data_IF_336266609502
#
_entry.id   IF_336266609502
#
_cell.length_a   1.000
_cell.length_b   1.000
_cell.length_c   1.000
_cell.angle_alpha   90.00
_cell.angle_beta   90.00
_cell.angle_gamma   90.00
#
_symmetry.space_group_name_H-M   'P 1'
#
loop_
_entity.id
_entity.type
_entity.pdbx_description
1 polymer ?
#
# COMPACT_ATOMS: atom_id res chain seq x y z
N UNK A 1 -2.54 6.71 -44.51
CA UNK A 1 -1.92 6.85 -45.03
C UNK A 1 -1.28 8.29 -44.63
N UNK A 2 -0.11 8.30 -44.03
CA UNK A 2 1.09 7.98 -43.95
C UNK A 2 1.95 7.40 -42.62
N UNK A 3 2.84 6.41 -42.98
CA UNK A 3 3.95 6.52 -42.19
C UNK A 3 4.64 6.14 -40.91
N UNK A 4 4.69 5.67 -40.08
CA UNK A 4 5.91 5.03 -39.13
C UNK A 4 7.13 5.57 -39.02
N UNK A 5 7.40 5.84 -38.01
CA UNK A 5 9.07 6.07 -37.18
C UNK A 5 9.07 5.02 -36.32
N UNK A 6 9.99 4.25 -36.00
CA UNK A 6 10.48 3.51 -35.03
C UNK A 6 11.82 3.58 -35.10
N UNK A 7 12.47 4.09 -33.83
CA UNK A 7 13.99 4.10 -33.61
C UNK A 7 14.15 3.25 -32.82
N UNK A 8 14.98 2.07 -33.11
CA UNK A 8 15.26 1.01 -32.25
C UNK A 8 16.96 2.06 -31.76
N UNK A 9 17.24 1.66 -30.44
CA UNK A 9 18.78 1.70 -29.90
C UNK A 9 18.68 1.27 -28.68
N UNK A 10 18.40 0.05 -28.52
CA UNK A 10 19.15 -0.57 -27.12
C UNK A 10 20.66 -0.06 -26.78
N UNK A 11 21.13 0.85 -25.93
CA UNK A 11 22.94 1.02 -25.13
C UNK A 11 22.53 0.13 -23.70
N UNK A 12 23.46 -1.06 -24.31
CA UNK A 12 24.34 -1.98 -23.59
C UNK A 12 24.75 -1.02 -22.05
N UNK A 13 24.62 -1.60 -21.12
CA UNK A 13 25.34 -1.19 -19.65
C UNK A 13 26.84 -1.50 -19.88
N UNK A 14 27.56 -2.44 -20.69
CA UNK A 14 29.15 -2.80 -20.47
C UNK A 14 29.68 -2.19 -21.04
N UNK A 15 29.38 -0.64 -21.76
CA UNK A 15 30.63 0.47 -21.67
C UNK A 15 31.26 1.09 -20.92
N UNK A 16 30.74 1.13 -19.51
CA UNK A 16 31.02 2.82 -18.54
C UNK A 16 32.31 2.08 -17.25
N UNK A 17 32.94 0.76 -17.87
CA UNK A 17 34.51 1.00 -17.26
C UNK A 17 35.62 0.75 -17.93
N UNK A 18 36.25 1.54 -18.22
CA UNK A 18 37.37 1.67 -19.36
C UNK A 18 37.39 2.64 -19.22
N UNK A 19 37.92 4.02 -18.34
CA UNK A 19 38.89 5.11 -18.79
C UNK A 19 39.27 5.84 -17.60
N UNK A 20 40.17 5.38 -16.52
CA UNK A 20 41.05 6.80 -16.05
C UNK A 20 42.41 5.57 -15.20
N UNK A 21 43.81 6.02 -16.04
CA UNK A 21 44.82 5.35 -15.82
C UNK A 21 45.59 6.24 -14.57
N UNK A 22 46.24 5.97 -13.72
CA UNK A 22 47.10 5.94 -12.89
C UNK A 22 47.95 8.07 -13.33
N UNK A 23 47.87 8.26 -11.51
CA UNK A 23 49.36 9.02 -11.02
C UNK A 23 49.14 8.94 -9.79
N UNK A 24 50.61 8.65 -9.09
CA UNK A 24 51.22 8.04 -8.59
C UNK A 24 51.48 8.99 -7.09
N UNK A 25 52.12 8.55 -6.35
CA UNK A 25 53.16 8.56 -5.12
C UNK A 25 52.43 9.84 -4.17
N UNK A 26 52.48 8.71 -3.10
CA UNK A 26 53.04 9.79 -1.23
C UNK A 26 52.44 9.25 -0.43
N UNK A 27 53.54 7.95 0.29
CA UNK A 27 53.63 7.21 1.34
C UNK A 27 53.48 8.09 2.48
N UNK A 28 52.70 7.81 3.89
CA UNK A 28 52.93 7.72 5.10
C UNK A 28 52.35 7.06 5.98
N UNK A 29 53.14 5.76 6.45
CA UNK A 29 52.49 4.53 7.40
C UNK A 29 52.40 5.03 8.47
N UNK A 30 51.53 4.98 9.62
CA UNK A 30 51.57 4.88 10.51
C UNK A 30 50.28 3.86 10.68
N UNK A 31 50.92 2.66 11.64
CA UNK A 31 50.42 1.75 11.94
C UNK A 31 49.64 1.72 13.56
N UNK A 32 48.39 1.01 13.39
CA UNK A 32 48.41 1.05 14.97
C UNK A 32 46.71 -0.69 14.84
N UNK A 33 47.53 -1.73 15.26
CA UNK A 33 47.25 -2.89 15.02
C UNK A 33 45.63 -3.12 15.83
N UNK A 34 44.60 -3.96 14.98
CA UNK A 34 44.31 -4.35 16.09
C UNK A 34 42.49 -4.80 15.82
N UNK A 35 41.98 -5.70 15.03
CA UNK A 35 40.73 -6.43 16.12
C UNK A 35 40.09 -6.76 14.62
N UNK A 36 39.63 -7.88 14.65
CA UNK A 36 38.39 -8.55 13.93
C UNK A 36 37.40 -7.96 14.49
N UNK A 37 36.36 -7.26 13.54
CA UNK A 37 35.10 -6.99 13.75
C UNK A 37 33.84 -6.87 12.62
N UNK A 38 33.28 -8.25 12.74
CA UNK A 38 31.71 -8.53 11.80
C UNK A 38 31.44 -7.06 11.51
N UNK A 39 30.79 -7.15 9.84
CA UNK A 39 30.30 -6.40 9.18
C UNK A 39 28.94 -5.58 9.87
N UNK A 40 29.37 -4.02 10.32
CA UNK A 40 28.34 -3.84 10.91
C UNK A 40 27.94 -2.52 9.83
N UNK A 41 26.48 -3.01 9.89
CA UNK A 41 25.93 -1.89 8.96
C UNK A 41 25.81 -0.57 9.65
N UNK A 42 26.30 0.39 8.59
CA UNK A 42 26.85 1.68 8.77
C UNK A 42 25.60 2.44 9.19
N UNK A 43 25.31 2.38 10.22
CA UNK A 43 23.87 3.72 10.42
C UNK A 43 24.36 4.97 10.70
N UNK A 44 23.67 5.57 9.39
CA UNK A 44 23.84 6.95 9.38
C UNK A 44 24.10 7.75 10.53
N UNK A 45 24.70 8.55 11.53
CA UNK A 45 25.20 9.56 12.65
C UNK A 45 23.70 9.97 12.32
N UNK A 46 22.91 10.07 13.44
CA UNK A 46 22.12 11.19 13.69
C UNK A 46 22.39 12.46 13.57
N UNK A 47 21.44 13.43 12.97
CA UNK A 47 21.49 15.01 12.69
C UNK A 47 21.41 15.32 14.37
N UNK A 48 22.07 16.20 14.55
CA UNK A 48 22.10 16.89 15.62
C UNK A 48 20.64 17.77 15.93
N UNK A 49 20.45 17.94 17.51
CA UNK A 49 19.08 18.84 17.42
C UNK A 49 19.64 20.45 16.96
N UNK A 50 20.94 20.75 17.20
CA UNK A 50 21.23 22.06 16.72
C UNK A 50 21.32 22.17 15.62
N UNK A 51 21.48 21.19 14.70
CA UNK A 51 21.31 21.72 13.08
C UNK A 51 19.93 21.63 12.29
N UNK A 52 18.64 20.73 13.71
CA UNK A 52 17.40 20.67 13.26
C UNK A 52 17.24 22.39 13.31
N UNK A 53 17.37 22.53 14.82
CA UNK A 53 16.42 23.92 15.00
C UNK A 53 17.46 25.16 14.05
N UNK A 54 18.52 24.52 13.63
CA UNK A 54 19.08 25.87 12.35
C UNK A 54 18.20 25.77 11.76
N UNK A 55 18.19 24.49 10.96
CA UNK A 55 17.69 24.40 9.41
C UNK A 55 16.04 24.50 9.84
N UNK A 56 15.44 24.59 10.58
CA UNK A 56 14.18 24.99 10.90
C UNK A 56 13.48 26.40 11.12
N UNK A 57 14.91 27.46 11.22
CA UNK A 57 14.66 28.81 11.11
C UNK A 57 15.52 29.17 10.14
N UNK A 58 15.91 28.58 8.78
CA UNK A 58 16.42 28.69 7.29
C UNK A 58 15.39 29.46 6.85
N UNK A 59 15.28 30.20 6.23
CA UNK A 59 14.26 30.68 4.92
C UNK A 59 14.20 28.95 3.80
N UNK A 60 13.34 28.38 3.61
CA UNK A 60 13.39 27.37 2.47
C UNK A 60 12.00 26.85 2.52
N UNK A 61 11.95 26.69 0.61
CA UNK A 61 10.94 26.24 0.21
C UNK A 61 10.93 24.99 0.01
N UNK A 62 10.36 24.09 0.31
CA UNK A 62 9.94 22.56 0.11
C UNK A 62 8.89 22.29 -1.12
N UNK A 63 9.10 21.32 -2.18
CA UNK A 63 7.88 21.12 -3.31
C UNK A 63 7.77 19.28 -2.92
N UNK A 64 6.04 19.61 -2.40
CA UNK A 64 5.42 18.97 -1.99
C UNK A 64 4.28 18.11 -2.98
N UNK A 65 4.83 16.46 -3.45
CA UNK A 65 3.92 16.00 -4.08
C UNK A 65 2.73 15.19 -3.68
N UNK A 66 1.24 15.18 -3.79
CA UNK A 66 0.56 14.66 -3.61
C UNK A 66 -0.83 14.66 -3.99
N UNK A 67 -1.65 13.25 -3.80
CA UNK A 67 -2.88 13.82 -4.13
C UNK A 67 -4.30 14.13 -3.03
N UNK A 68 -3.83 13.99 -1.79
CA UNK A 68 -4.55 14.51 -0.82
C UNK A 68 -5.60 15.41 -1.32
N UNK A 69 -6.77 15.61 -0.93
CA UNK A 69 -7.56 16.86 -1.06
C UNK A 69 -7.64 17.60 -0.04
N UNK A 70 -7.47 19.44 -0.45
CA UNK A 70 -7.23 20.34 0.82
C UNK A 70 -6.06 20.18 1.90
N UNK A 71 -5.07 19.50 1.41
CA UNK A 71 -3.77 19.45 2.25
C UNK A 71 -2.89 20.56 2.60
N UNK A 72 -3.49 21.61 2.41
CA UNK A 72 -2.70 23.20 2.18
C UNK A 72 -3.26 23.15 4.06
N UNK A 73 -4.46 22.65 4.49
CA UNK A 73 -4.83 22.97 5.99
C UNK A 73 -3.33 22.39 7.33
N UNK A 74 -3.12 21.42 6.71
CA UNK A 74 -2.16 20.46 7.38
C UNK A 74 -0.68 21.54 7.08
N UNK A 75 -0.73 21.88 5.65
CA UNK A 75 0.60 22.35 5.30
C UNK A 75 1.10 23.39 6.52
N UNK A 76 -0.93 24.36 6.76
CA UNK A 76 -0.50 25.76 7.30
C UNK A 76 0.03 25.42 8.60
N UNK A 77 -0.39 24.38 9.14
CA UNK A 77 -0.20 23.68 10.77
C UNK A 77 1.27 23.72 10.98
N UNK A 78 1.72 23.14 9.51
CA UNK A 78 3.39 23.02 9.75
C UNK A 78 3.96 24.73 9.66
N UNK A 79 3.88 25.34 8.34
CA UNK A 79 4.11 26.85 8.18
C UNK A 79 4.06 27.82 9.59
N UNK A 80 2.54 27.30 10.37
CA UNK A 80 2.85 28.22 11.58
C UNK A 80 3.51 27.95 12.97
N UNK A 81 4.15 26.63 12.78
CA UNK A 81 5.31 26.18 13.93
C UNK A 81 6.22 26.29 13.80
N UNK A 82 6.51 26.42 11.98
CA UNK A 82 8.21 26.84 11.13
C UNK A 82 7.75 27.76 10.49
N UNK A 83 7.49 28.96 10.71
CA UNK A 83 7.27 30.22 9.40
C UNK A 83 8.54 30.48 8.47
N UNK A 84 9.74 30.06 9.10
CA UNK A 84 10.60 30.11 8.19
C UNK A 84 10.56 29.23 6.72
N UNK A 85 9.62 28.16 6.82
CA UNK A 85 9.81 26.92 6.04
C UNK A 85 8.35 27.29 4.93
N UNK A 86 8.24 27.17 4.04
CA UNK A 86 7.19 27.52 3.12
C UNK A 86 6.84 25.68 2.25
N UNK A 87 6.06 25.38 2.06
CA UNK A 87 5.56 24.33 1.52
C UNK A 87 4.87 24.35 0.15
N UNK A 88 4.92 24.22 -1.18
CA UNK A 88 4.63 24.02 -2.33
C UNK A 88 4.09 23.08 -2.69
N UNK A 89 2.90 22.83 -2.64
CA UNK A 89 2.24 21.49 -2.57
C UNK A 89 1.39 21.50 -4.40
N UNK A 90 1.93 20.10 -4.77
CA UNK A 90 1.39 19.75 -6.49
C UNK A 90 0.83 19.02 -6.54
N UNK A 91 -0.27 18.65 -7.09
CA UNK A 91 -0.64 17.37 -7.23
C UNK A 91 -0.24 16.84 -8.50
N UNK A 92 0.62 15.51 -8.72
CA UNK A 92 1.21 15.34 -9.70
C UNK A 92 0.45 13.96 -10.45
N UNK A 93 -0.42 13.83 -9.71
CA UNK A 93 -1.69 12.61 -10.16
C UNK A 93 -2.11 11.86 -9.08
N UNK A 94 -2.27 10.61 -9.32
CA UNK A 94 -2.98 10.07 -8.07
C UNK A 94 -2.30 8.00 -8.82
N UNK A 95 -1.74 7.45 -8.09
CA UNK A 95 -1.49 6.10 -8.32
C UNK A 95 0.10 6.02 -9.45
N UNK A 96 -0.79 5.40 -10.50
CA UNK A 96 0.78 4.55 -11.59
C UNK A 96 0.74 6.44 -12.42
N UNK A 97 0.00 6.89 -12.39
CA UNK A 97 0.03 8.24 -13.08
C UNK A 97 1.15 9.26 -12.23
N UNK A 98 1.06 9.17 -11.24
CA UNK A 98 2.18 10.35 -10.07
C UNK A 98 3.15 9.36 -10.36
N UNK A 99 3.41 7.89 -9.85
CA UNK A 99 4.31 7.21 -9.52
C UNK A 99 5.45 7.11 -11.46
N UNK A 100 4.61 7.25 -12.56
CA UNK A 100 5.19 7.70 -13.63
C UNK A 100 5.89 9.01 -13.87
N UNK A 101 5.36 9.98 -13.44
CA UNK A 101 6.01 11.24 -12.89
C UNK A 101 7.03 11.19 -12.13
N UNK A 102 6.92 10.01 -11.07
CA UNK A 102 8.03 10.84 -10.36
C UNK A 102 9.18 10.17 -10.40
N UNK A 103 9.30 8.53 -11.29
CA UNK A 103 10.13 8.20 -12.10
C UNK A 103 10.73 8.57 -13.10
N UNK A 104 9.73 9.83 -13.82
CA UNK A 104 10.91 10.39 -15.14
C UNK A 104 11.63 11.32 -14.33
N UNK A 105 10.95 12.14 -13.49
CA UNK A 105 11.86 13.81 -12.79
C UNK A 105 12.88 12.62 -11.95
N UNK A 106 13.02 11.45 -11.28
CA UNK A 106 13.61 10.99 -10.96
C UNK A 106 15.44 10.51 -12.03
N UNK A 107 14.78 9.86 -13.17
CA UNK A 107 16.07 9.53 -14.16
C UNK A 107 16.00 10.85 -14.58
N UNK A 108 15.74 11.65 -14.91
CA UNK A 108 16.11 13.19 -15.05
C UNK A 108 17.12 14.13 -14.41
N UNK A 109 17.29 13.32 -13.04
CA UNK A 109 17.75 14.44 -12.15
C UNK A 109 17.46 15.78 -11.94
N UNK A 110 16.58 15.98 -12.20
CA UNK A 110 15.29 17.34 -12.18
C UNK A 110 14.23 17.19 -12.34
N UNK A 111 13.37 18.25 -11.69
CA UNK A 111 11.92 18.53 -11.22
C UNK A 111 11.72 17.48 -10.27
N UNK A 112 11.98 16.56 -9.62
CA UNK A 112 11.44 15.58 -8.73
C UNK A 112 11.05 16.87 -7.28
N UNK A 113 10.39 16.12 -6.80
CA UNK A 113 9.97 16.71 -5.12
C UNK A 113 10.60 16.81 -4.22
N UNK A 114 11.01 17.34 -3.26
CA UNK A 114 11.46 17.15 -2.26
C UNK A 114 10.95 16.55 -1.24
N UNK A 115 9.33 16.03 -1.11
CA UNK A 115 8.61 15.32 -0.26
C UNK A 115 7.70 14.85 -1.33
N UNK A 116 7.25 13.26 -1.30
CA UNK A 116 5.85 13.54 -2.46
C UNK A 116 5.01 11.87 -1.16
N UNK A 117 4.26 11.75 -1.65
CA UNK A 117 3.09 10.49 -1.00
C UNK A 117 3.38 9.65 -2.06
N UNK A 118 3.71 8.72 -1.07
CA UNK A 118 3.82 7.02 -1.73
C UNK A 118 3.02 6.16 -1.30
N UNK A 119 2.44 5.26 -1.40
CA UNK A 119 1.57 4.53 -0.96
C UNK A 119 2.48 3.13 -0.52
N UNK A 120 2.24 2.31 0.39
CA UNK A 120 3.32 1.23 1.28
C UNK A 120 3.87 0.72 -0.25
N UNK A 121 2.95 -0.10 -0.90
CA UNK A 121 3.07 -1.22 -1.77
C UNK A 121 4.27 -0.42 -2.99
N UNK A 122 4.03 1.14 -3.30
CA UNK A 122 5.28 1.45 -4.03
C UNK A 122 6.73 1.51 -3.53
N UNK A 123 6.76 1.79 -1.58
CA UNK A 123 8.37 1.69 -1.35
C UNK A 123 9.14 1.19 -1.82
N UNK A 124 8.60 0.14 -2.31
CA UNK A 124 10.15 -0.89 -2.42
C UNK A 124 10.62 -0.29 -3.88
N UNK A 125 10.13 -0.01 -4.65
CA UNK A 125 10.34 0.58 -6.34
C UNK A 125 11.29 1.46 -5.79
N UNK A 126 10.97 2.72 -4.97
CA UNK A 126 11.95 3.45 -4.99
C UNK A 126 13.14 3.19 -4.08
N UNK A 127 12.86 2.30 -3.02
CA UNK A 127 14.19 1.73 -2.15
C UNK A 127 14.96 1.71 -3.43
N UNK A 128 14.79 0.12 -3.79
CA UNK A 128 15.59 -0.62 -4.79
C UNK A 128 16.45 0.26 -5.26
N UNK A 129 16.02 1.42 -5.84
CA UNK A 129 16.74 2.66 -6.91
C UNK A 129 17.70 3.60 -6.24
N UNK A 130 17.43 3.63 -4.91
CA UNK A 130 17.90 4.17 -3.81
C UNK A 130 17.59 5.84 -4.59
N UNK A 131 16.56 6.14 -4.10
CA UNK A 131 15.65 7.54 -4.48
C UNK A 131 15.11 7.94 -3.36
N UNK A 132 14.83 7.43 -2.15
CA UNK A 132 14.49 7.82 -0.98
C UNK A 132 15.82 8.31 -0.03
N UNK A 133 15.25 8.97 0.78
CA UNK A 133 15.81 9.59 2.00
C UNK A 133 15.76 8.49 3.10
N UNK A 134 17.05 8.10 3.89
CA UNK A 134 16.51 7.05 5.24
C UNK A 134 16.21 8.09 6.41
N UNK A 135 14.78 8.13 7.04
CA UNK A 135 14.74 9.57 7.98
C UNK A 135 15.09 9.16 9.23
N UNK A 136 15.59 7.69 9.63
CA UNK A 136 15.98 7.40 10.74
C UNK A 136 17.24 8.45 11.50
N UNK A 137 17.97 8.89 10.77
CA UNK A 137 19.22 10.13 11.26
C UNK A 137 18.15 11.23 11.36
N UNK A 138 17.33 11.85 10.95
CA UNK A 138 16.50 12.33 10.97
C UNK A 138 15.61 12.72 12.46
N UNK A 139 15.44 11.38 13.07
CA UNK A 139 14.74 11.32 14.48
C UNK A 139 13.43 10.95 14.36
N UNK A 140 12.93 10.24 12.62
CA UNK A 140 12.01 9.57 12.94
C UNK A 140 11.53 8.00 13.41
N UNK A 141 12.95 7.63 13.97
CA UNK A 141 12.53 5.90 14.62
C UNK A 141 11.71 6.51 16.39
N UNK A 142 12.02 7.39 16.38
CA UNK A 142 11.04 7.70 17.74
C UNK A 142 9.96 7.90 17.62
N UNK A 143 9.17 7.85 16.23
CA UNK A 143 7.68 7.85 15.82
C UNK A 143 7.27 6.53 16.34
N UNK A 144 8.45 5.14 15.87
CA UNK A 144 7.27 3.58 15.90
C UNK A 144 6.03 3.80 16.92
N UNK A 145 6.46 3.79 17.57
CA UNK A 145 5.46 3.41 19.18
C UNK A 145 3.89 4.22 18.69
N UNK A 146 4.33 5.30 17.88
CA UNK A 146 2.60 6.08 17.54
C UNK A 146 2.30 5.31 16.72
N UNK A 147 2.46 4.51 15.73
CA UNK A 147 1.78 4.37 14.54
C UNK A 147 1.61 2.28 15.11
N UNK A 148 0.67 1.75 14.12
CA UNK A 148 -0.06 0.63 14.22
C UNK A 148 1.77 0.07 13.70
N UNK A 149 1.72 -1.40 14.47
CA UNK A 149 3.01 -2.07 13.99
C UNK A 149 2.98 -2.61 12.89
N UNK A 150 2.15 -2.81 12.17
CA UNK A 150 2.19 -3.33 10.95
C UNK A 150 2.46 -2.02 9.83
N UNK A 151 2.25 -1.08 9.80
CA UNK A 151 2.56 -0.30 9.24
C UNK A 151 3.42 0.48 9.31
N UNK A 152 4.50 0.27 10.57
CA UNK A 152 5.64 0.29 10.97
C UNK A 152 6.63 -0.15 9.99
N UNK A 153 6.40 -1.67 10.22
CA UNK A 153 6.84 -2.64 9.32
C UNK A 153 6.81 -2.56 7.52
N UNK A 154 5.77 -1.61 7.41
CA UNK A 154 5.85 -1.76 5.67
C UNK A 154 6.83 -0.46 4.94
N UNK A 155 7.14 0.45 6.20
CA UNK A 155 8.12 1.69 5.69
C UNK A 155 9.73 1.51 6.10
N UNK A 156 9.96 0.67 7.12
CA UNK A 156 11.39 -0.03 7.52
C UNK A 156 11.89 -0.73 6.83
N UNK A 157 13.53 -0.65 6.78
CA UNK A 157 14.17 -1.55 6.16
C UNK A 157 14.88 -2.42 7.68
N UNK A 158 15.33 -3.50 6.78
CA UNK A 158 16.28 -4.29 7.54
C UNK A 158 17.15 -3.74 8.38
N UNK A 159 17.84 -3.02 8.24
CA UNK A 159 19.12 -1.99 8.69
C UNK A 159 18.75 -1.31 9.36
N UNK A 160 17.23 -1.01 9.96
CA UNK A 160 16.96 0.19 10.77
C UNK A 160 16.93 1.21 10.19
N UNK A 161 16.72 1.20 8.86
CA UNK A 161 16.51 2.51 8.11
C UNK A 161 14.82 2.36 8.03
N UNK A 162 14.35 4.03 7.85
CA UNK A 162 12.80 4.43 7.81
C UNK A 162 13.07 5.12 6.64
N UNK A 163 12.17 4.76 5.73
CA UNK A 163 11.74 5.23 4.24
C UNK A 163 10.76 6.35 3.76
N UNK A 164 9.73 6.15 5.16
CA UNK A 164 8.85 7.07 4.99
C UNK A 164 7.98 7.25 6.11
N UNK A 165 7.15 7.91 6.19
CA UNK A 165 5.79 8.14 7.36
C UNK A 165 4.63 7.66 7.35
N UNK A 166 4.19 6.77 7.65
CA UNK A 166 2.56 6.27 7.70
C UNK A 166 1.93 7.30 7.76
N UNK A 167 0.64 7.77 6.42
CA UNK A 167 -0.04 8.61 6.53
C UNK A 167 -1.81 8.35 7.17
N UNK A 168 -1.64 6.99 6.22
CA UNK A 168 -3.50 6.39 6.33
C UNK A 168 -3.19 4.71 5.82
N UNK A 169 -3.94 4.21 6.32
CA UNK A 169 -4.35 2.74 6.24
C UNK A 169 -5.65 1.99 5.70
N UNK A 170 -5.47 1.06 4.93
CA UNK A 170 -6.91 0.17 4.64
C UNK A 170 -6.73 -1.20 5.21
N UNK A 171 -6.89 -1.54 6.90
CA UNK A 171 -7.13 -3.05 6.77
C UNK A 171 -8.74 -3.40 6.46
N UNK A 172 -9.21 -4.38 5.96
CA UNK A 172 -9.74 -5.26 5.08
C UNK A 172 -10.55 -5.45 6.09
N UNK A 173 -11.92 -5.04 5.40
CA UNK A 173 -13.09 -6.01 6.22
C UNK A 173 -14.07 -6.08 5.47
N UNK A 174 -15.44 -6.43 5.75
CA UNK A 174 -16.47 -6.91 5.15
C UNK A 174 -17.79 -5.72 5.23
N UNK A 175 -17.99 -4.97 4.58
CA UNK A 175 -19.35 -4.35 4.43
C UNK A 175 -20.25 -5.30 4.06
N UNK A 176 -21.69 -5.25 4.42
CA UNK A 176 -22.71 -6.17 3.94
C UNK A 176 -23.98 -5.44 4.07
N UNK A 177 -25.36 -5.20 3.42
CA UNK A 177 -26.28 -5.90 2.69
C UNK A 177 -27.46 -6.25 4.24
N UNK A 178 -27.22 -6.13 5.32
CA UNK A 178 -28.13 -6.12 6.41
C UNK A 178 -29.77 -6.43 5.93
N UNK A 179 -30.15 -5.86 5.00
CA UNK A 179 -31.47 -6.19 4.54
C UNK A 179 -31.52 -6.81 3.61
N UNK A 180 -30.60 -7.08 2.66
CA UNK A 180 -30.39 -8.42 2.10
C UNK A 180 -30.35 -10.13 3.07
N UNK A 181 -29.47 -9.97 4.15
CA UNK A 181 -28.97 -10.95 4.97
C UNK A 181 -30.10 -11.50 5.72
N UNK A 182 -30.78 -10.85 6.41
CA UNK A 182 -31.99 -10.53 6.99
C UNK A 182 -33.24 -11.28 5.91
N UNK A 183 -33.86 -10.80 4.56
CA UNK A 183 -34.29 -10.99 3.59
C UNK A 183 -34.04 -13.20 3.98
N UNK A 184 -33.30 -13.04 3.72
CA UNK A 184 -32.49 -14.28 3.22
C UNK A 184 -31.88 -15.43 4.45
N UNK A 185 -32.31 -14.78 5.61
CA UNK A 185 -31.80 -15.82 6.75
C UNK A 185 -30.56 -15.59 6.90
N UNK A 186 -29.96 -14.93 6.27
CA UNK A 186 -28.34 -15.32 6.30
C UNK A 186 -27.55 -14.60 7.60
N UNK A 187 -26.67 -15.33 8.49
CA UNK A 187 -26.23 -14.66 9.46
C UNK A 187 -24.54 -14.24 8.85
N UNK A 188 -23.85 -13.31 9.50
CA UNK A 188 -22.60 -12.47 9.33
C UNK A 188 -21.72 -14.16 9.09
N UNK A 189 -21.41 -14.52 8.07
CA UNK A 189 -20.17 -15.30 8.32
C UNK A 189 -18.84 -15.10 8.83
N UNK A 190 -18.63 -16.03 9.60
CA UNK A 190 -17.24 -16.07 10.54
C UNK A 190 -16.36 -16.28 9.88
N UNK A 191 -16.66 -17.60 9.28
CA UNK A 191 -15.42 -18.29 8.31
C UNK A 191 -15.39 -18.09 6.84
N UNK A 192 -14.36 -18.63 6.08
CA UNK A 192 -14.89 -18.81 4.49
C UNK A 192 -15.85 -19.67 4.15
N UNK A 193 -15.85 -20.84 4.80
CA UNK A 193 -16.35 -22.21 4.75
C UNK A 193 -17.70 -21.32 4.61
N UNK A 194 -18.47 -20.70 6.23
CA UNK A 194 -19.48 -19.91 6.16
C UNK A 194 -19.96 -19.09 4.78
N UNK A 195 -18.66 -18.31 4.55
CA UNK A 195 -19.06 -17.23 3.34
C UNK A 195 -19.36 -18.09 2.11
N UNK A 196 -18.58 -19.40 1.50
CA UNK A 196 -18.96 -20.08 0.39
C UNK A 196 -20.44 -20.52 0.48
N UNK A 197 -21.15 -21.00 2.06
CA UNK A 197 -22.23 -21.66 1.86
C UNK A 197 -23.08 -21.02 1.77
N UNK A 198 -23.14 -19.49 1.83
CA UNK A 198 -23.67 -18.22 2.18
C UNK A 198 -23.86 -17.80 0.50
N UNK A 199 -22.96 -17.89 0.21
CA UNK A 199 -23.07 -17.89 -1.13
C UNK A 199 -23.70 -18.75 -2.15
N UNK A 200 -23.14 -19.66 -2.00
CA UNK A 200 -24.51 -21.18 -2.79
C UNK A 200 -26.06 -20.72 -2.17
N UNK A 201 -25.97 -20.51 -0.94
CA UNK A 201 -27.73 -20.58 -0.71
C UNK A 201 -28.07 -19.46 -0.93
N UNK A 202 -27.19 -18.17 -0.89
CA UNK A 202 -28.14 -17.00 -1.39
C UNK A 202 -28.11 -16.79 -2.94
N UNK A 203 -27.30 -17.73 -4.39
CA UNK A 203 -27.37 -17.32 -5.71
C UNK A 203 -28.55 -18.31 -5.94
N UNK A 204 -28.93 -19.53 -5.11
CA UNK A 204 -29.72 -20.66 -5.05
C UNK A 204 -31.14 -20.01 -5.00
N UNK A 205 -31.29 -19.24 -3.55
CA UNK A 205 -32.62 -18.80 -3.77
C UNK A 205 -33.21 -17.06 -4.71
N UNK A 206 -31.88 -16.79 -5.11
CA UNK A 206 -31.91 -15.83 -6.12
C UNK A 206 -30.94 -15.47 -6.79
N UNK A 207 -30.63 -15.88 -8.19
CA UNK A 207 -29.87 -15.89 -9.38
C UNK A 207 -29.61 -14.21 -9.50
N UNK A 208 -30.08 -13.47 -9.18
CA UNK A 208 -29.84 -12.07 -9.57
C UNK A 208 -28.47 -11.59 -8.76
N UNK A 209 -28.73 -12.28 -7.41
CA UNK A 209 -27.63 -11.62 -6.20
C UNK A 209 -26.84 -12.20 -6.01
N UNK A 210 -25.64 -11.79 -5.50
CA UNK A 210 -24.43 -12.46 -5.36
C UNK A 210 -23.96 -12.22 -3.94
N UNK A 211 -23.27 -12.61 -3.26
CA UNK A 211 -23.06 -12.57 -2.10
C UNK A 211 -21.46 -11.88 -2.19
N UNK A 212 -21.14 -11.54 -2.81
CA UNK A 212 -19.52 -10.84 -3.28
C UNK A 212 -19.44 -10.14 -4.82
N UNK A 213 -18.61 -9.46 -4.72
CA UNK A 213 -17.93 -8.96 -6.15
C UNK A 213 -16.61 -9.46 -5.90
N UNK A 214 -15.89 -10.42 -6.73
CA UNK A 214 -14.23 -10.16 -6.56
C UNK A 214 -13.99 -9.43 -8.04
N UNK A 215 -13.59 -8.32 -7.60
CA UNK A 215 -13.36 -7.65 -9.54
C UNK A 215 -11.78 -8.45 -9.65
N UNK A 216 -12.48 -8.79 -11.34
CA UNK A 216 -11.15 -9.49 -11.91
C UNK A 216 -9.76 -8.73 -12.40
N UNK A 217 -9.81 -7.09 -12.19
CA UNK A 217 -9.34 -6.06 -12.79
C UNK A 217 -8.85 -5.91 -11.58
N UNK A 218 -8.83 -6.06 -10.21
CA UNK A 218 -8.38 -5.50 -8.39
C UNK A 218 -7.01 -6.34 -7.97
N UNK A 219 -5.79 -6.36 -8.66
CA UNK A 219 -4.99 -7.13 -8.13
C UNK A 219 -4.85 -6.67 -6.44
N UNK A 220 -4.95 -5.40 -6.10
CA UNK A 220 -4.42 -4.67 -4.50
C UNK A 220 -5.44 -5.76 -3.70
N UNK A 221 -6.74 -6.01 -4.15
CA UNK A 221 -8.21 -6.63 -3.32
C UNK A 221 -7.52 -7.89 -3.25
N UNK A 222 -6.90 -9.02 -4.17
CA UNK A 222 -6.50 -10.37 -4.18
C UNK A 222 -5.22 -10.01 -3.07
N UNK A 223 -4.36 -9.07 -3.13
CA UNK A 223 -3.14 -8.85 -2.50
C UNK A 223 -3.40 -9.02 -0.76
N UNK A 224 -4.48 -8.26 -0.45
CA UNK A 224 -5.13 -8.01 0.74
C UNK A 224 -5.62 -9.32 1.40
N UNK A 225 -5.83 -9.98 0.47
CA UNK A 225 -7.03 -11.92 0.87
C UNK A 225 -5.75 -12.48 0.79
N UNK A 226 -4.57 -12.35 0.34
CA UNK A 226 -3.22 -13.23 0.15
C UNK A 226 -2.78 -12.96 1.16
N UNK A 227 -2.56 -11.73 2.13
CA UNK A 227 -1.91 -11.34 3.06
C UNK A 227 -2.51 -12.23 4.27
N UNK A 228 -4.55 -11.87 4.01
CA UNK A 228 -5.28 -12.04 5.29
C UNK A 228 -4.74 -14.18 5.68
N UNK A 229 -4.81 -14.27 4.27
CA UNK A 229 -4.35 -15.81 4.37
C UNK A 229 -3.43 -16.19 5.00
N UNK A 230 -2.46 -15.39 5.18
CA UNK A 230 -0.93 -15.48 5.87
C UNK A 230 0.15 -15.53 4.59
N UNK A 231 -0.19 -15.67 3.46
CA UNK A 231 0.40 -15.48 2.17
C UNK A 231 2.04 -14.46 2.31
N UNK A 232 3.07 -14.58 1.50
CA UNK A 232 4.44 -14.21 1.75
C UNK A 232 4.79 -14.26 -0.11
N UNK A 233 3.88 -13.77 -0.61
CA UNK A 233 4.37 -13.72 -1.91
C UNK A 233 5.84 -12.99 -2.79
N UNK A 234 6.04 -12.40 -1.65
CA UNK A 234 7.76 -11.72 -2.38
C UNK A 234 8.68 -11.89 -0.80
N UNK A 235 9.64 -12.13 -0.79
CA UNK A 235 10.95 -11.22 0.25
C UNK A 235 12.15 -10.93 -1.26
N UNK A 236 12.71 -9.73 -0.33
CA UNK A 236 14.11 -9.07 -0.63
C UNK A 236 15.18 -9.11 0.31
N UNK A 237 16.72 -9.34 -0.44
CA UNK A 237 17.66 -9.89 0.44
C UNK A 237 18.57 -9.14 -0.05
N UNK A 238 18.90 -8.25 0.74
CA UNK A 238 19.96 -6.96 -0.18
C UNK A 238 18.87 -6.32 -1.39
N UNK A 239 19.87 -5.91 -1.96
CA UNK A 239 19.82 -4.74 -3.36
C UNK A 239 19.30 -5.73 -4.44
N UNK A 240 19.39 -7.13 -4.92
CA UNK A 240 19.64 -7.86 -5.99
C UNK A 240 18.89 -9.14 -5.97
N UNK A 241 18.39 -9.78 -4.72
CA UNK A 241 17.83 -10.68 -4.45
C UNK A 241 16.49 -10.98 -4.15
N UNK A 242 15.71 -11.42 -5.17
CA UNK A 242 14.21 -11.97 -4.72
C UNK A 242 13.50 -13.26 -4.56
N UNK A 243 12.58 -13.52 -3.42
CA UNK A 243 11.88 -15.04 -3.65
C UNK A 243 10.32 -14.31 -4.47
N UNK A 244 9.79 -15.42 -5.03
CA UNK A 244 8.77 -15.08 -5.34
C UNK A 244 8.06 -16.02 -5.35
N UNK A 245 6.93 -16.12 -4.62
CA UNK A 245 5.87 -17.25 -3.96
C UNK A 245 4.14 -17.09 -4.31
N UNK A 246 4.05 -16.45 -5.42
CA UNK A 246 2.64 -16.24 -6.07
C UNK A 246 2.16 -17.52 -6.42
N UNK A 247 2.99 -18.31 -6.42
CA UNK A 247 1.74 -19.70 -7.13
C UNK A 247 2.40 -20.88 -5.76
N UNK A 248 2.89 -20.58 -3.98
CA UNK A 248 2.99 -21.41 -3.10
C UNK A 248 1.76 -22.08 -2.69
N UNK A 249 1.40 -23.06 -1.95
CA UNK A 249 0.32 -23.99 -0.90
C UNK A 249 -0.81 -22.90 -0.56
N UNK A 250 -0.38 -21.30 -0.14
CA UNK A 250 -1.46 -20.39 0.30
C UNK A 250 -2.28 -19.47 -0.87
N UNK A 251 -1.46 -19.40 -1.75
CA UNK A 251 -1.54 -19.03 -2.92
C UNK A 251 -2.86 -19.88 -3.73
N UNK A 252 -2.41 -21.08 -3.86
CA UNK A 252 -2.80 -22.04 -4.42
C UNK A 252 -4.12 -22.15 -3.70
N UNK A 253 -3.95 -22.23 -2.19
CA UNK A 253 -5.39 -22.28 -1.45
C UNK A 253 -6.72 -21.29 -1.49
N UNK A 254 -6.27 -20.35 -1.95
CA UNK A 254 -6.26 -18.85 -2.07
C UNK A 254 -7.23 -18.52 -3.94
N UNK A 255 -6.23 -19.35 -4.61
CA UNK A 255 -6.82 -19.12 -5.89
C UNK A 255 -8.07 -20.50 -6.12
N UNK A 256 -7.39 -21.78 -5.33
CA UNK A 256 -8.85 -22.59 -5.38
C UNK A 256 -10.12 -22.55 -4.67
N UNK A 257 -10.02 -21.68 -3.80
CA UNK A 257 -11.38 -20.93 -3.06
C UNK A 257 -11.86 -20.35 -4.18
N UNK A 258 -11.23 -18.93 -4.41
CA UNK A 258 -12.07 -18.17 -5.36
C UNK A 258 -12.21 -18.60 -6.43
N UNK A 259 -11.44 -19.37 -7.37
CA UNK A 259 -11.67 -19.93 -8.66
C UNK A 259 -12.90 -20.44 -8.48
N UNK A 260 -13.14 -21.57 -7.41
CA UNK A 260 -14.34 -22.35 -7.40
C UNK A 260 -15.56 -21.49 -7.29
N UNK A 261 -15.84 -20.63 -6.68
CA UNK A 261 -16.96 -20.41 -6.23
C UNK A 261 -17.56 -19.17 -7.92
N UNK A 262 -16.32 -18.49 -8.24
CA UNK A 262 -15.96 -17.94 -9.06
C UNK A 262 -16.91 -19.06 -10.59
N UNK A 263 -16.33 -20.46 -10.46
CA UNK A 263 -16.96 -21.06 -12.04
C UNK A 263 -18.16 -21.86 -11.43
N UNK A 264 -18.71 -21.59 -9.72
CA UNK A 264 -19.88 -22.13 -9.69
C UNK A 264 -20.34 -21.08 -10.15
N UNK A 265 -20.37 -19.97 -10.28
CA UNK A 265 -21.02 -18.91 -11.18
C UNK A 265 -21.86 -18.05 -9.92
N UNK A 266 -21.40 -18.53 -7.97
CA UNK A 266 -22.06 -18.02 -7.15
C UNK A 266 -21.50 -16.95 -6.08
N UNK A 267 -20.83 -16.16 -7.12
CA UNK A 267 -19.62 -14.94 -7.11
C UNK A 267 -20.24 -14.07 -8.34
N UNK A 268 -19.75 -12.74 -8.07
CA UNK A 268 -19.59 -12.24 -9.26
C UNK A 268 -18.40 -11.79 -9.34
N UNK A 269 -17.54 -11.69 -10.92
CA UNK A 269 -16.60 -10.96 -11.14
C UNK A 269 -16.16 -9.86 -12.37
N UNK A 270 -17.64 -9.31 -11.94
CA UNK A 270 -17.45 -7.90 -12.68
C UNK A 270 -16.46 -7.22 -12.65
N UNK A 271 -15.89 -6.27 -13.73
CA UNK A 271 -14.66 -5.13 -13.60
C UNK A 271 -14.89 -3.78 -11.91
N UNK A 272 -14.28 -4.16 -11.63
CA UNK A 272 -14.10 -3.04 -10.05
C UNK A 272 -14.22 -1.29 -10.82
N UNK A 273 -14.61 -0.66 -10.00
CA UNK A 273 -14.63 0.85 -10.56
C UNK A 273 -15.26 1.69 -11.78
N UNK A 274 -16.22 0.46 -12.22
CA UNK A 274 -17.06 0.60 -13.21
C UNK A 274 -18.46 1.54 -12.94
N UNK A 275 -19.26 2.40 -13.72
CA UNK A 275 -20.77 2.72 -13.89
C UNK A 275 -21.61 1.97 -12.61
N UNK A 276 -21.08 0.87 -13.92
CA UNK A 276 -22.08 -0.66 -14.14
C UNK A 276 -21.84 -1.56 -12.69
N UNK A 277 -20.50 -1.74 -11.79
CA UNK A 277 -20.07 -1.93 -10.25
C UNK A 277 -21.11 -1.04 -9.53
N UNK A 278 -20.63 0.34 -9.43
CA UNK A 278 -21.42 1.25 -8.65
C UNK A 278 -22.85 1.21 -8.68
N UNK A 279 -23.50 0.99 -9.50
CA UNK A 279 -25.00 0.48 -10.01
C UNK A 279 -24.95 -0.48 -9.27
N UNK A 280 -24.53 -1.98 -9.58
CA UNK A 280 -24.21 -2.69 -8.38
C UNK A 280 -24.89 -3.16 -6.85
N UNK A 281 -24.15 -2.25 -6.98
CA UNK A 281 -24.63 -2.11 -4.71
C UNK A 281 -25.93 -1.18 -4.66
N UNK A 282 -26.13 -0.39 -5.87
CA UNK A 282 -27.37 0.58 -5.45
C UNK A 282 -28.79 -0.16 -6.05
N UNK A 283 -28.66 -0.88 -6.62
CA UNK A 283 -29.51 -2.30 -6.55
C UNK A 283 -29.34 -3.36 -6.14
N UNK A 284 -28.67 -3.82 -5.21
CA UNK A 284 -28.52 -5.26 -4.34
C UNK A 284 -28.07 -6.13 -4.83
N UNK A 285 -27.38 -5.84 -6.25
CA UNK A 285 -26.88 -6.77 -6.74
C UNK A 285 -25.39 -7.98 -5.98
N UNK A 286 -24.99 -6.79 -5.42
CA UNK A 286 -24.04 -7.52 -4.52
C UNK A 286 -24.18 -7.40 -3.06
N UNK A 287 -24.20 -8.38 -2.24
CA UNK A 287 -24.99 -8.43 -0.65
C UNK A 287 -23.68 -7.79 -0.28
N UNK A 288 -22.41 -7.95 -0.44
CA UNK A 288 -21.09 -7.89 0.09
C UNK A 288 -20.15 -7.13 -0.30
N UNK A 289 -19.18 -6.06 0.36
CA UNK A 289 -18.08 -5.46 -0.15
C UNK A 289 -17.29 -5.76 0.44
N UNK A 290 -16.33 -7.20 -0.17
CA UNK A 290 -14.93 -7.26 0.77
C UNK A 290 -13.98 -6.05 0.78
N UNK A 291 -13.41 -5.13 1.39
CA UNK A 291 -13.03 -3.85 0.90
C UNK A 291 -12.10 -3.40 2.23
N UNK A 292 -11.41 -2.34 2.33
CA UNK A 292 -10.84 -1.29 3.35
C UNK A 292 -11.25 -0.61 4.27
N UNK A 293 -10.86 0.04 5.41
CA UNK A 293 -11.15 1.05 5.90
C UNK A 293 -11.57 1.98 5.06
N UNK A 294 -11.06 2.70 4.04
CA UNK A 294 -11.24 3.68 3.36
C UNK A 294 -13.28 3.45 2.54
N UNK A 295 -13.25 2.29 2.65
CA UNK A 295 -14.70 1.33 1.89
C UNK A 295 -15.23 2.04 2.12
N UNK A 296 -16.12 2.26 3.32
CA UNK A 296 -17.10 3.01 4.12
C UNK A 296 -17.52 4.56 3.32
N UNK A 297 -16.62 5.14 3.23
CA UNK A 297 -16.88 6.66 2.77
C UNK A 297 -16.74 6.43 1.10
N UNK A 298 -16.99 5.60 -0.08
CA UNK A 298 -17.13 5.48 -1.34
C UNK A 298 -17.88 5.05 -0.83
N UNK A 299 -18.48 4.04 -0.43
CA UNK A 299 -19.78 3.08 -0.12
C UNK A 299 -20.98 4.41 -0.18
N UNK A 300 -20.94 5.68 0.71
CA UNK A 300 -22.02 6.15 1.34
C UNK A 300 -21.88 7.19 0.00
N UNK A 301 -20.59 7.56 -0.53
CA UNK A 301 -20.81 8.22 -1.73
C UNK A 301 -21.86 8.15 -2.82
N UNK A 302 -21.25 6.18 -3.38
CA UNK A 302 -21.54 6.30 -4.01
C UNK A 302 -23.04 5.53 -4.00
N UNK A 303 -23.46 4.86 -3.37
CA UNK A 303 -24.68 3.84 -2.77
C UNK A 303 -25.87 4.75 -2.35
N UNK A 304 -25.84 5.78 -2.30
CA UNK A 304 -27.06 6.94 -1.30
C UNK A 304 -27.96 6.22 -0.92
N UNK A 305 -29.00 5.44 -2.21
CA UNK A 305 -29.98 5.17 -2.29
C UNK A 305 -29.93 3.64 -1.52
N UNK A 306 -29.17 3.01 -1.26
CA UNK A 306 -28.96 1.98 0.06
C UNK A 306 -28.86 2.79 1.53
N UNK A 307 -28.83 3.74 1.90
CA UNK A 307 -28.60 4.80 3.55
C UNK A 307 -29.19 3.49 4.48
N UNK A 308 -28.86 3.14 5.33
CA UNK A 308 -29.16 2.82 6.69
C UNK A 308 -29.01 0.80 6.54
N UNK A 309 -28.96 0.46 5.19
CA UNK A 309 -28.64 -0.82 4.79
C UNK A 309 -27.45 -1.61 5.05
N UNK A 310 -26.61 -0.57 5.16
CA UNK A 310 -24.91 -1.36 5.34
C UNK A 310 -24.54 -1.53 6.95
N UNK A 311 -23.91 -2.82 7.20
CA UNK A 311 -23.24 -2.45 8.12
C UNK A 311 -21.64 -3.41 7.73
N UNK A 312 -20.65 -3.23 8.58
CA UNK A 312 -19.82 -3.53 8.80
C UNK A 312 -18.98 -4.72 9.47
N UNK A 313 -18.38 -5.44 8.91
CA UNK A 313 -17.72 -6.86 9.86
C UNK A 313 -16.30 -7.26 9.97
N UNK A 314 -15.63 -7.98 10.84
CA UNK A 314 -14.35 -8.13 9.90
C UNK A 314 -14.51 -9.29 8.75
N UNK A 315 -13.24 -9.40 8.15
CA UNK A 315 -13.15 -10.69 6.84
C UNK A 315 -13.89 -11.95 7.56
N UNK A 316 -14.53 -12.68 6.57
CA UNK A 316 -14.18 -13.97 7.30
C UNK A 316 -13.06 -14.87 7.34
N UNK A 317 -12.75 -15.43 8.28
CA UNK A 317 -11.64 -16.32 8.74
C UNK A 317 -11.50 -17.27 8.46
N UNK A 318 -9.87 -17.65 7.82
CA UNK A 318 -9.51 -19.23 7.70
C UNK A 318 -9.36 -20.24 9.15
N UNK A 319 -9.37 -19.28 10.08
CA UNK A 319 -9.25 -20.13 11.14
C UNK A 319 -9.72 -19.31 12.36
N UNK A 320 -11.06 -19.51 12.81
CA UNK A 320 -11.72 -18.99 13.68
C UNK A 320 -11.42 -18.56 14.71
N UNK A 321 -10.15 -19.03 15.14
CA UNK A 321 -9.61 -19.11 16.67
C UNK A 321 -8.57 -18.37 16.60
N UNK A 322 -8.09 -17.96 15.32
CA UNK A 322 -6.85 -16.47 14.89
C UNK A 322 -7.48 -15.59 13.76
N UNK A 323 -7.50 -14.65 14.78
CA UNK A 323 -8.48 -13.54 13.72
C UNK A 323 -7.27 -12.68 12.85
N UNK A 324 -6.86 -12.72 11.51
CA UNK A 324 -5.97 -12.06 10.93
C UNK A 324 -6.95 -11.35 9.94
N UNK A 325 -6.29 -9.97 9.46
CA UNK A 325 -6.75 -9.34 8.32
C UNK A 325 -5.56 -8.89 7.30
N UNK A 326 -5.90 -8.79 6.39
CA UNK A 326 -5.19 -7.73 5.25
C UNK A 326 -4.97 -7.03 5.38
N UNK A 327 -4.39 -6.00 4.18
CA UNK A 327 -4.48 -4.39 4.50
C UNK A 327 -4.42 -4.41 2.57
N UNK A 328 -5.50 -3.37 2.33
CA UNK A 328 -5.50 -2.90 0.58
C UNK A 328 -5.21 -1.35 0.81
N UNK A 329 -4.48 -0.86 0.13
CA UNK A 329 -3.75 0.64 0.40
C UNK A 329 -3.36 1.52 1.52
N UNK A 330 -3.69 2.41 1.57
CA UNK A 330 -2.64 3.36 2.83
C UNK A 330 -1.67 3.99 1.79
N UNK A 331 -1.87 5.05 2.50
CA UNK A 331 0.16 6.34 1.87
C UNK A 331 0.72 6.16 3.08
N UNK A 332 2.09 6.87 2.63
CA UNK A 332 2.75 7.36 3.63
C UNK A 332 3.52 8.95 3.15
N UNK A 333 4.18 9.57 3.54
CA UNK A 333 4.62 10.35 3.11
C UNK A 333 6.49 10.14 3.47
N UNK A 334 7.14 10.60 2.35
CA UNK A 334 8.35 10.20 1.52
C UNK A 334 9.54 11.28 1.36
N UNK A 335 10.68 11.45 1.78
CA UNK A 335 11.92 12.27 1.14
C UNK A 335 12.45 12.14 0.29
N UNK A 336 12.40 12.40 -0.95
CA UNK A 336 13.31 12.32 -2.09
C UNK A 336 15.09 12.53 -2.02
N UNK A 337 15.76 11.20 -2.02
CA UNK A 337 17.07 10.97 -1.65
C UNK A 337 18.14 12.78 -1.99
N UNK A 338 17.63 12.96 -3.33
CA UNK A 338 18.61 14.06 -4.37
C UNK A 338 17.82 15.50 -3.10
N UNK A 339 17.19 15.59 -2.50
CA UNK A 339 17.09 16.81 -1.98
C UNK A 339 17.85 17.79 -1.68
N UNK A 340 17.91 19.21 -1.94
CA UNK A 340 18.81 20.13 -1.00
C UNK A 340 18.67 20.02 0.41
N UNK A 341 17.67 20.36 1.07
CA UNK A 341 16.94 20.16 2.07
C UNK A 341 16.44 19.38 2.62
N UNK A 342 17.13 17.67 3.22
CA UNK A 342 17.10 17.01 3.73
C UNK A 342 16.35 17.11 5.52
N UNK A 343 17.29 17.96 5.98
CA UNK A 343 16.37 18.23 7.62
C UNK A 343 14.77 19.14 7.40
N UNK A 344 14.88 20.04 6.77
CA UNK A 344 13.54 20.51 6.40
C UNK A 344 12.36 19.35 5.82
N UNK A 345 12.69 18.47 4.67
CA UNK A 345 11.99 17.85 4.49
C UNK A 345 11.59 16.48 5.17
N UNK A 346 12.64 15.80 6.00
CA UNK A 346 12.01 15.22 7.00
C UNK A 346 11.30 15.59 7.90
N UNK A 347 11.58 16.87 8.28
CA UNK A 347 10.96 17.41 9.72
C UNK A 347 9.17 17.48 8.85
N UNK A 348 9.18 18.28 8.06
CA UNK A 348 7.88 18.18 7.32
C UNK A 348 7.04 16.78 7.03
N UNK A 349 7.77 16.03 6.48
CA UNK A 349 7.31 14.28 6.61
C UNK A 349 6.43 13.74 7.82
N UNK A 350 7.57 14.19 8.86
CA UNK A 350 7.18 13.82 10.32
C UNK A 350 6.00 14.60 10.88
N UNK A 351 6.10 15.95 10.77
CA UNK A 351 5.10 16.49 11.48
C UNK A 351 3.80 16.22 10.84
N UNK A 352 3.94 16.28 9.13
CA UNK A 352 2.18 15.98 8.49
C UNK A 352 1.89 14.82 8.84
N UNK A 353 2.48 13.50 9.36
CA UNK A 353 1.79 12.21 9.73
C UNK A 353 1.89 11.93 11.35
N UNK A 354 2.08 12.58 12.20
CA UNK A 354 2.41 12.24 13.73
C UNK A 354 1.94 13.72 14.46
N UNK A 355 1.85 14.67 14.19
CA UNK A 355 1.12 16.30 14.40
C UNK A 355 -0.10 15.77 14.96
N UNK A 356 -0.78 15.51 16.15
CA UNK A 356 -1.77 15.11 16.25
C UNK A 356 -2.68 15.84 15.72
N UNK A 357 -2.36 17.07 15.68
CA UNK A 357 -4.00 17.94 15.11
C UNK A 357 -3.94 17.94 13.38
N UNK A 358 -2.36 17.76 12.54
CA UNK A 358 -2.80 17.37 11.36
C UNK A 358 -3.08 16.16 10.95
N UNK A 359 -2.67 15.13 12.00
CA UNK A 359 -3.22 13.68 11.65
C UNK A 359 -4.91 13.32 11.87
N UNK A 360 -5.35 14.00 13.13
CA UNK A 360 -7.05 14.04 12.80
C UNK A 360 -7.81 15.15 11.71
N UNK A 361 -7.01 16.10 11.27
CA UNK A 361 -7.41 16.19 9.96
C UNK A 361 -7.58 15.46 8.79
N UNK A 362 -6.17 14.88 8.68
CA UNK A 362 -6.58 13.49 7.55
C UNK A 362 -7.57 12.30 8.04
N UNK A 363 -8.21 12.35 8.98
CA UNK A 363 -9.53 11.43 9.77
C UNK A 363 -10.87 12.31 9.23
N UNK A 364 -10.69 13.50 9.42
CA UNK A 364 -12.31 14.21 9.67
C UNK A 364 -11.86 14.65 8.49
N UNK A 365 -11.47 15.69 7.97
CA UNK A 365 -11.72 16.26 6.55
C UNK A 365 -11.66 15.46 5.69
N UNK A 366 -10.61 14.90 5.10
CA UNK A 366 -10.40 13.76 4.22
C UNK A 366 -10.87 12.57 4.31
N UNK A 367 -11.45 11.60 4.86
CA UNK A 367 -11.91 10.68 5.24
C UNK A 367 -10.83 9.69 5.07
N UNK A 368 -9.37 9.66 5.34
CA UNK A 368 -8.52 8.27 5.67
C UNK A 368 -8.37 7.81 6.61
N UNK A 369 -8.54 6.62 7.07
CA UNK A 369 -8.01 6.00 8.09
C UNK A 369 -7.02 6.06 8.63
N UNK A 370 -6.64 6.33 10.52
CA UNK A 370 -5.39 6.85 10.61
C UNK A 370 -4.26 5.45 10.95
N UNK A 371 -3.48 5.77 10.84
CA UNK A 371 -2.37 4.95 10.61
C UNK A 371 -1.51 5.36 12.36
N UNK A 372 -1.60 6.00 13.28
CA UNK A 372 -1.48 6.51 14.52
C UNK A 372 -2.87 5.88 15.66
N UNK A 373 -1.73 5.05 16.54
CA UNK A 373 -2.43 4.64 17.75
C UNK A 373 -3.42 5.65 18.18
N UNK A 374 -3.08 6.68 18.51
CA UNK A 374 -3.46 7.60 19.44
C UNK A 374 -5.05 7.84 18.83
N UNK A 375 -5.61 7.76 17.46
CA UNK A 375 -6.89 8.48 16.51
C UNK A 375 -7.73 6.98 16.55
N UNK A 376 -6.53 5.92 16.55
CA UNK A 376 -7.88 4.41 16.66
C UNK A 376 -7.85 3.87 18.13
N UNK A 377 -7.76 4.87 19.25
CA UNK A 377 -8.10 4.85 20.02
C UNK A 377 -9.35 6.26 20.66
N UNK A 378 -8.77 6.79 19.77
CA UNK A 378 -9.80 8.63 20.41
C UNK A 378 -11.54 8.34 20.38
N UNK A 379 -12.21 8.29 21.02
CA UNK A 379 -13.46 7.94 20.82
C UNK A 379 -14.38 8.94 20.02
N UNK A 380 -13.60 10.44 19.44
CA UNK A 380 -13.91 10.98 18.98
C UNK A 380 -14.22 10.70 17.55
N UNK A 381 -13.16 10.05 16.93
CA UNK A 381 -12.88 9.33 15.74
C UNK A 381 -13.98 7.80 15.64
N UNK A 382 -13.55 6.44 16.69
CA UNK A 382 -14.20 5.14 16.62
C UNK A 382 -15.86 5.35 17.35
N UNK A 383 -16.59 6.43 17.94
CA UNK A 383 -17.49 6.68 18.29
C UNK A 383 -18.72 7.31 17.52
N UNK A 384 -17.95 7.71 16.30
CA UNK A 384 -18.96 8.23 14.87
C UNK A 384 -20.07 7.04 14.58
N UNK A 385 -21.22 6.92 14.40
CA UNK A 385 -22.39 6.00 14.32
C UNK A 385 -23.41 6.33 12.86
N UNK A 386 -22.65 6.69 11.73
CA UNK A 386 -23.12 7.24 10.61
C UNK A 386 -24.49 6.34 10.11
N UNK A 387 -25.43 7.25 9.94
CA UNK A 387 -26.79 6.84 9.55
C UNK A 387 -26.78 6.26 8.01
N UNK A 388 -26.10 6.10 7.89
CA UNK A 388 -25.90 5.43 6.17
C UNK A 388 -25.46 3.74 6.94
N UNK A 389 -24.70 3.54 7.21
CA UNK A 389 -24.90 2.62 8.62
C UNK A 389 -25.59 2.24 9.27
N UNK A 390 -26.74 2.77 9.71
CA UNK A 390 -27.78 2.50 10.43
C UNK A 390 -27.27 2.22 12.08
N UNK A 391 -26.43 3.44 12.03
CA UNK A 391 -25.76 3.76 13.03
C UNK A 391 -24.78 3.26 14.21
N UNK A 392 -24.44 1.69 13.17
CA UNK A 392 -23.24 0.93 13.92
C UNK A 392 -21.92 2.39 13.40
N UNK A 393 -21.20 1.95 14.30
CA UNK A 393 -19.55 2.94 15.23
C UNK A 393 -18.49 1.78 13.65
N UNK A 394 -18.88 1.90 12.81
CA UNK A 394 -18.35 0.94 11.53
C UNK A 394 -16.45 1.54 11.96
N UNK A 395 -15.96 2.84 12.13
CA UNK A 395 -14.62 3.51 12.61
C UNK A 395 -14.11 2.70 13.80
N UNK A 396 -14.85 2.43 14.51
CA UNK A 396 -14.67 1.21 15.71
C UNK A 396 -14.19 -0.10 14.89
N UNK A 397 -15.18 -0.85 14.27
CA UNK A 397 -15.04 -2.10 13.41
C UNK A 397 -13.64 -2.05 12.71
N UNK A 398 -12.80 -1.44 12.20
CA UNK A 398 -12.10 -1.63 11.15
C UNK A 398 -11.03 -0.63 12.72
N UNK A 399 -11.26 -0.17 13.46
CA UNK A 399 -9.90 -0.02 14.43
C UNK A 399 -9.53 -1.09 15.06
N UNK A 400 -10.68 -1.80 15.33
CA UNK A 400 -10.44 -3.72 16.24
C UNK A 400 -9.72 -4.58 14.99
N UNK A 401 -10.03 -4.24 13.47
CA UNK A 401 -9.47 -5.23 12.21
C UNK A 401 -7.99 -4.84 12.47
N UNK A 402 -8.40 -3.25 12.63
CA UNK A 402 -6.28 -2.73 11.95
C UNK A 402 -5.12 -3.59 13.35
N UNK A 403 -5.62 -4.23 14.09
CA UNK A 403 -4.64 -4.68 15.49
C UNK A 403 -4.92 -5.78 14.69
N UNK A 404 -5.39 -6.47 13.97
CA UNK A 404 -5.18 -8.09 13.57
C UNK A 404 -4.53 -8.30 12.12
N UNK A 405 -4.07 -7.09 11.47
CA UNK A 405 -2.83 -7.44 10.53
C UNK A 405 -1.58 -7.60 10.68
N UNK A 406 -1.72 -8.61 10.10
CA UNK A 406 -0.16 -9.27 9.93
C UNK A 406 1.19 -8.81 9.88
N UNK A 407 1.93 -8.12 10.33
CA UNK A 407 3.68 -7.57 9.90
C UNK A 407 4.41 -8.13 9.07
N UNK A 408 3.87 -9.63 8.43
CA UNK A 408 4.81 -10.32 7.90
C UNK A 408 5.16 -9.90 6.14
N UNK A 409 3.87 -9.09 5.76
CA UNK A 409 3.76 -9.14 4.18
C UNK A 409 4.62 -8.26 3.60
N UNK A 410 5.12 -8.80 2.68
CA UNK A 410 5.84 -7.65 1.90
C UNK A 410 5.85 -7.39 0.07
N UNK A 411 6.06 -6.35 -0.45
CA UNK A 411 5.81 -5.86 -1.68
C UNK A 411 6.96 -6.43 -2.48
N UNK A 412 6.55 -6.49 -4.13
CA UNK A 412 7.52 -6.47 -4.54
C UNK A 412 8.55 -5.41 -5.66
N UNK A 413 9.24 -5.32 -5.35
CA UNK A 413 9.93 -3.89 -6.08
C UNK A 413 9.75 -3.32 -7.81
N UNK A 414 8.86 -3.98 -8.36
CA UNK A 414 7.99 -4.20 -9.99
C UNK A 414 6.41 -4.39 -9.46
N UNK A 415 5.74 -3.84 -8.44
CA UNK A 415 4.45 -4.03 -8.65
C UNK A 415 3.70 -3.58 -9.77
N UNK A 416 3.97 -2.26 -10.38
CA UNK A 416 3.18 -1.93 -11.58
C UNK A 416 3.09 -3.74 -12.52
N UNK A 417 4.18 -3.82 -12.72
CA UNK A 417 4.28 -5.00 -13.43
C UNK A 417 3.72 -6.19 -13.14
N UNK A 418 3.63 -6.29 -11.95
CA UNK A 418 2.83 -7.57 -10.72
C UNK A 418 1.07 -7.32 -11.24
N UNK A 419 1.03 -6.37 -10.79
CA UNK A 419 -0.56 -6.08 -11.05
C UNK A 419 -0.52 -6.05 -12.64
N UNK A 420 -0.49 -6.00 -13.37
CA UNK A 420 -0.69 -5.91 -14.74
C UNK A 420 -0.35 -7.28 -14.80
N UNK A 421 0.44 -8.37 -14.90
CA UNK A 421 0.62 -9.67 -15.03
C UNK A 421 -0.20 -10.74 -14.26
N UNK A 422 -1.02 -10.43 -12.90
CA UNK A 422 -1.72 -10.74 -12.53
C UNK A 422 -3.31 -10.49 -12.69
N UNK A 423 -3.46 -9.09 -13.79
CA UNK A 423 -4.65 -8.83 -14.63
C UNK A 423 -5.02 -9.75 -15.78
N UNK A 424 -4.08 -10.02 -16.50
CA UNK A 424 -3.38 -10.85 -17.47
C UNK A 424 -3.85 -12.13 -17.35
N UNK A 425 -3.36 -12.85 -16.11
CA UNK A 425 -2.90 -14.23 -15.85
C UNK A 425 -4.60 -14.94 -14.56
N UNK A 426 -4.34 -14.26 -13.68
CA UNK A 426 -5.34 -15.15 -12.75
C UNK A 426 -6.76 -13.91 -12.39
N UNK A 427 -6.90 -12.53 -12.68
CA UNK A 427 -7.76 -12.05 -12.71
C UNK A 427 -8.66 -12.56 -14.26
N UNK A 428 -7.97 -12.49 -15.63
CA UNK A 428 -8.63 -13.44 -16.26
C UNK A 428 -9.21 -14.29 -16.16
N UNK A 429 -8.51 -15.61 -15.29
CA UNK A 429 -9.13 -16.45 -14.87
C UNK A 429 -10.51 -16.78 -14.43
N UNK A 430 -10.70 -15.51 -13.50
CA UNK A 430 -11.60 -15.05 -12.81
C UNK A 430 -12.60 -14.35 -13.64
N UNK A 431 -12.16 -14.24 -14.53
CA UNK A 431 -13.34 -13.48 -15.17
C UNK A 431 -14.00 -14.37 -16.31
N UNK A 432 -12.80 -15.42 -16.95
CA UNK A 432 -13.90 -16.24 -17.69
C UNK A 432 -14.15 -17.79 -17.20
N UNK A 433 -13.95 -17.73 -15.99
CA UNK A 433 -14.36 -18.99 -14.81
C UNK A 433 -13.55 -20.18 -15.06
N UNK A 434 -12.06 -19.89 -15.58
CA UNK A 434 -11.10 -20.88 -15.95
C UNK A 434 -10.44 -21.56 -14.86
N UNK A 435 -9.25 -22.17 -14.84
CA UNK A 435 -8.12 -22.68 -14.00
C UNK A 435 -7.38 -21.94 -12.93
N UNK A 436 -8.15 -21.26 -12.27
CA UNK A 436 -7.37 -19.93 -11.56
C UNK A 436 -6.03 -20.18 -10.73
N UNK A 437 -6.08 -21.83 -10.22
CA UNK A 437 -4.66 -22.37 -9.55
C UNK A 437 -3.38 -22.36 -10.44
N UNK A 438 -3.45 -23.11 -12.14
CA UNK A 438 -3.01 -22.98 -13.03
C UNK A 438 -2.91 -21.66 -13.45
N UNK A 439 -3.10 -20.72 -13.84
CA UNK A 439 -3.07 -19.05 -13.98
C UNK A 439 -1.91 -18.34 -12.64
N UNK A 440 -2.24 -18.73 -11.39
CA UNK A 440 -1.06 -18.71 -10.22
C UNK A 440 0.60 -18.94 -10.84
N UNK A 441 0.86 -19.98 -11.27
CA UNK A 441 1.82 -20.87 -12.28
C UNK A 441 1.83 -20.06 -13.09
N UNK A 442 1.23 -19.05 -14.10
CA UNK A 442 1.62 -18.58 -15.28
C UNK A 442 2.23 -16.86 -14.73
N UNK A 443 1.24 -16.66 -13.94
CA UNK A 443 1.89 -15.38 -12.90
C UNK A 443 3.41 -15.66 -12.14
N UNK A 444 3.05 -16.55 -11.79
CA UNK A 444 4.87 -17.07 -11.44
C UNK A 444 5.71 -16.58 -12.04
N UNK A 445 5.90 -17.44 -13.38
CA UNK A 445 6.63 -17.48 -14.38
C UNK A 445 6.78 -16.29 -14.85
N UNK A 446 5.95 -15.61 -15.37
CA UNK A 446 6.15 -13.83 -15.71
C UNK A 446 6.82 -13.02 -15.41
N UNK A 447 6.57 -13.34 -13.51
CA UNK A 447 6.88 -12.40 -12.66
C UNK A 447 8.56 -12.78 -12.59
N UNK A 448 8.91 -14.18 -12.16
CA UNK A 448 10.47 -14.45 -12.47
C UNK A 448 11.07 -14.55 -14.05
N UNK A 449 10.48 -14.51 -14.88
CA UNK A 449 10.95 -13.94 -15.75
C UNK A 449 11.53 -12.65 -16.35
N UNK A 450 10.21 -11.62 -15.23
CA UNK A 450 10.64 -10.13 -15.34
C UNK A 450 11.80 -9.73 -14.79
N UNK A 451 11.94 -10.42 -13.24
CA UNK A 451 12.88 -9.99 -12.27
C UNK A 451 14.07 -9.95 -12.91
N UNK A 452 14.62 -11.77 -13.77
CA UNK A 452 15.75 -12.18 -14.38
C UNK A 452 16.14 -10.46 -14.94
N UNK A 453 14.91 -10.80 -16.11
CA UNK A 453 15.77 -9.68 -17.38
C UNK A 453 15.66 -8.25 -16.50
N UNK A 454 15.40 -7.52 -15.50
CA UNK A 454 15.59 -6.75 -14.62
C UNK A 454 16.81 -6.74 -14.24
N UNK A 455 17.92 -8.25 -13.96
CA UNK A 455 19.02 -8.08 -13.65
C UNK A 455 19.12 -8.56 -12.38
N UNK A 456 17.71 -9.10 -11.63
CA UNK A 456 17.17 -9.91 -10.32
C UNK A 456 18.04 -11.10 -10.20
N UNK A 457 18.57 -11.80 -8.83
CA UNK A 457 18.79 -13.18 -8.73
C UNK A 457 17.12 -13.24 -8.24
N UNK A 458 16.61 -14.31 -8.77
CA UNK A 458 15.50 -14.55 -8.28
C UNK A 458 15.65 -16.24 -7.64
N UNK A 459 15.68 -16.07 -6.21
CA UNK A 459 15.39 -18.44 -5.34
C UNK A 459 14.20 -18.55 -5.66
N UNK A 460 14.42 -19.48 -6.03
CA UNK A 460 13.68 -20.21 -6.01
C UNK A 460 13.12 -20.71 -4.59
N UNK A 461 11.07 -20.65 -4.65
CA UNK A 461 11.12 -21.21 -3.52
C UNK A 461 10.79 -22.83 -3.18
#
# INVERSE_FOLDING_TARGET
MPRSFVPTSSMSRRRFLAATGAVSLGAALAACSGDGGSGGSSSAKPVSQADMDKAMKTPTELTFWTWVPDIQQEVALFEKKYPAIKVKVVNAGQGVAHYTKLRTALKAGNGAPDVTQIEYQAIPTFTITDSLLNLAPYGASALKDQFVDWTWGQVSGPGGEVWAIPQDTGPMGMLYRKDIFDKHGIQVPRTWDEFAAAARGLHKADPKVYLTNLAANEPAAWHGLLWQAGGKPYATSGKSTLSISVDDAVSKKLGAYWGGLAKEGVISTDPGWTDGWYAGFNKGKYATWLTAAWGPSFLSGSAKSTAGKWRAAPLPQWDAAKPVSGNWGGSTTAVIKSTKNPIAAAMFAQFLNSDPASAKMFATKQFFFPATKALLADPSFTGDAPAFYGGQKVNQVFADISDTVSTSFQWPPFLDQAATDWTETVGKSLADRSGTVAALGSWQSRLTTYATKQGFTVKGT
#
